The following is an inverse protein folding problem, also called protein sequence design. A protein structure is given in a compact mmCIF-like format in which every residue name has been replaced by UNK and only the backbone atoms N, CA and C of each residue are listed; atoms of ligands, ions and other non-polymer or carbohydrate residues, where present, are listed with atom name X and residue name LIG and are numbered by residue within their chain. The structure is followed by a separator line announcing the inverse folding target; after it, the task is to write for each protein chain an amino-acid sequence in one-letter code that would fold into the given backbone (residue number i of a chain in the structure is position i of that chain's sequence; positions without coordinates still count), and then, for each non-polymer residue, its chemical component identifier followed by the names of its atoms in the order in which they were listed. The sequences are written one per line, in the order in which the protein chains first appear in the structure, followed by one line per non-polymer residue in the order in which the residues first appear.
data_IF_403264360396
#
_entry.id   IF_403264360396
#
_cell.length_a   1.000
_cell.length_b   1.000
_cell.length_c   1.000
_cell.angle_alpha   90.00
_cell.angle_beta   90.00
_cell.angle_gamma   90.00
#
_symmetry.space_group_name_H-M   'P 1'
#
loop_
_entity.id
_entity.type
_entity.pdbx_description
1 polymer ?
#
# COMPACT_ATOMS: atom_id res chain seq x y z
N UNK A 1 7.97 -6.73 4.50
CA UNK A 1 9.07 -6.31 5.63
C UNK A 1 9.02 -7.67 6.44
N UNK A 2 9.70 -7.79 7.05
CA UNK A 2 10.48 -9.09 8.02
C UNK A 2 10.10 -8.38 9.48
N UNK A 3 9.29 -8.97 11.03
CA UNK A 3 9.33 -8.80 11.77
C UNK A 3 10.62 -8.08 12.85
N UNK A 4 11.01 -9.48 12.48
CA UNK A 4 12.44 -9.96 13.30
C UNK A 4 13.80 -9.05 13.01
N UNK A 5 13.58 -8.23 11.82
CA UNK A 5 14.65 -7.62 11.04
C UNK A 5 14.25 -5.88 11.77
N UNK A 6 13.23 -5.71 11.92
CA UNK A 6 12.51 -3.96 12.47
C UNK A 6 11.94 -3.97 14.01
N UNK A 7 12.15 -5.34 14.59
CA UNK A 7 11.83 -5.22 16.46
C UNK A 7 13.03 -4.40 16.89
N UNK A 8 12.53 -3.62 17.93
CA UNK A 8 13.00 -2.83 18.62
C UNK A 8 14.06 -1.43 17.95
N UNK A 9 13.75 -1.53 17.01
CA UNK A 9 13.89 -0.51 15.57
C UNK A 9 12.88 0.75 15.80
N UNK A 10 13.35 1.88 15.94
CA UNK A 10 12.77 3.13 15.92
C UNK A 10 12.08 3.39 15.09
N UNK A 11 10.82 4.05 14.79
CA UNK A 11 10.12 4.54 13.80
C UNK A 11 10.15 4.55 12.44
N UNK A 12 11.25 6.00 13.00
CA UNK A 12 11.96 6.80 11.64
C UNK A 12 12.91 5.02 10.83
N UNK A 13 13.45 4.51 11.78
CA UNK A 13 14.38 3.37 10.97
C UNK A 13 13.86 2.32 10.65
N UNK A 14 12.84 1.89 11.02
CA UNK A 14 11.63 0.77 10.65
C UNK A 14 11.26 1.53 9.10
N UNK A 15 11.21 2.72 8.77
CA UNK A 15 10.30 3.21 7.59
C UNK A 15 12.16 3.98 6.31
N UNK A 16 13.57 3.77 6.87
CA UNK A 16 14.66 4.25 6.41
C UNK A 16 14.22 3.78 4.86
N UNK A 17 13.74 2.23 4.04
CA UNK A 17 13.62 1.84 2.98
C UNK A 17 12.67 3.23 2.63
N UNK A 18 11.54 3.78 2.86
CA UNK A 18 10.59 4.74 2.32
C UNK A 18 10.97 5.81 1.29
N UNK A 19 10.66 5.88 0.54
CA UNK A 19 11.33 7.60 -0.23
C UNK A 19 10.64 8.42 0.55
N UNK A 20 11.66 9.57 0.80
CA UNK A 20 10.83 10.84 1.01
C UNK A 20 10.60 10.71 2.17
N UNK A 21 10.36 9.76 3.67
CA UNK A 21 9.76 9.71 4.46
C UNK A 21 10.49 10.85 5.47
N UNK A 22 11.60 10.20 5.83
CA UNK A 22 12.17 11.01 7.28
C UNK A 22 11.65 12.75 6.84
N UNK A 23 12.14 13.19 5.37
CA UNK A 23 11.96 14.21 4.88
C UNK A 23 11.12 14.88 5.39
N UNK A 24 9.66 14.54 4.46
CA UNK A 24 8.28 14.93 4.61
C UNK A 24 7.44 14.63 5.43
N UNK A 25 7.59 13.50 6.52
CA UNK A 25 6.25 12.55 6.91
C UNK A 25 7.00 12.01 8.59
N UNK A 26 7.93 11.82 8.55
CA UNK A 26 8.79 10.86 9.86
C UNK A 26 8.12 12.07 11.22
N UNK A 27 8.58 13.02 11.11
CA UNK A 27 8.21 14.13 12.27
C UNK A 27 6.66 14.74 12.65
N UNK A 28 6.01 14.29 11.48
CA UNK A 28 4.33 14.58 11.80
C UNK A 28 4.04 13.04 12.05
N UNK A 29 4.83 11.75 11.94
CA UNK A 29 4.27 10.74 12.74
C UNK A 29 4.64 10.31 14.21
N UNK A 30 5.61 10.72 14.27
CA UNK A 30 6.62 10.76 16.05
C UNK A 30 5.87 11.67 16.72
N UNK A 31 5.51 13.04 16.49
CA UNK A 31 4.22 13.57 16.93
C UNK A 31 2.53 13.34 16.84
N UNK A 32 2.17 12.53 16.05
CA UNK A 32 0.75 11.72 16.41
C UNK A 32 0.88 10.48 17.37
N UNK A 33 1.92 9.87 17.09
CA UNK A 33 2.14 8.82 18.15
C UNK A 33 2.42 9.09 19.63
N UNK A 34 3.31 10.33 19.26
CA UNK A 34 3.54 10.49 21.10
C UNK A 34 2.16 11.41 21.28
N UNK A 35 1.90 11.90 20.61
CA UNK A 35 -0.08 12.62 21.17
C UNK A 35 -1.23 12.18 20.95
N UNK A 36 -1.12 10.78 21.33
CA UNK A 36 -2.33 10.02 20.81
C UNK A 36 -2.86 9.62 22.14
N UNK A 37 -3.92 10.00 22.14
CA UNK A 37 -4.64 10.08 23.66
C UNK A 37 -5.48 8.74 23.70
N UNK A 38 -5.70 8.08 25.26
CA UNK A 38 -6.50 7.12 25.67
C UNK A 38 -8.00 7.40 24.87
N UNK A 39 -8.57 5.68 24.24
CA UNK A 39 -9.63 5.46 23.61
C UNK A 39 -9.85 6.34 22.33
N UNK A 40 -8.94 7.00 21.63
CA UNK A 40 -8.83 7.76 19.95
C UNK A 40 -8.22 6.22 19.30
N UNK A 41 -8.48 6.42 18.32
CA UNK A 41 -8.05 5.57 16.92
C UNK A 41 -8.20 6.16 15.99
N UNK A 42 -6.66 5.88 15.37
CA UNK A 42 -6.45 6.85 13.70
C UNK A 42 -6.50 6.02 13.16
N UNK A 43 -6.99 6.22 12.00
CA UNK A 43 -6.81 5.27 11.22
C UNK A 43 -6.01 5.62 9.30
N UNK A 44 -5.37 4.94 8.61
CA UNK A 44 -5.29 5.32 7.57
C UNK A 44 -4.87 3.93 6.95
N UNK A 45 -5.21 4.21 5.13
CA UNK A 45 -4.78 3.07 4.20
C UNK A 45 -3.67 3.25 3.48
N UNK A 46 -2.86 2.03 3.56
CA UNK A 46 -1.68 1.75 2.55
C UNK A 46 -1.75 0.41 1.33
N UNK A 47 -1.50 0.89 0.09
CA UNK A 47 -2.21 0.12 -0.80
C UNK A 47 -0.74 -0.35 -1.68
N UNK A 48 -0.57 -1.56 -2.39
CA UNK A 48 0.24 -1.81 -3.41
C UNK A 48 -0.82 -2.82 -4.60
N UNK A 49 0.53 -2.94 -5.35
CA UNK A 49 0.10 -4.19 -6.47
C UNK A 49 0.39 -5.49 -5.93
N UNK A 50 -0.23 -6.78 -6.13
CA UNK A 50 0.36 -8.19 -6.10
C UNK A 50 -0.39 -9.05 -7.21
N UNK A 51 1.04 -9.92 -7.75
CA UNK A 51 0.57 -10.88 -8.49
C UNK A 51 0.70 -11.92 -7.87
N UNK A 52 0.39 -12.30 -6.38
CA UNK A 52 -0.18 -13.42 -5.82
C UNK A 52 -1.44 -13.25 -4.89
N UNK A 53 -2.08 -14.30 -4.57
CA UNK A 53 -3.34 -14.21 -3.49
C UNK A 53 -2.56 -14.37 -2.08
N UNK A 54 -0.99 -14.76 -2.31
CA UNK A 54 -0.93 -14.62 -0.94
C UNK A 54 -1.01 -14.02 0.07
N UNK A 55 -1.60 -13.32 1.44
CA UNK A 55 -1.28 -12.83 2.46
C UNK A 55 0.18 -12.48 3.02
N UNK A 56 0.75 -13.56 2.68
CA UNK A 56 1.94 -13.78 3.66
C UNK A 56 3.22 -13.55 2.97
N UNK A 57 3.54 -12.44 2.79
CA UNK A 57 5.03 -12.00 1.97
C UNK A 57 5.86 -11.30 2.63
N UNK A 58 6.71 -11.68 3.38
CA UNK A 58 7.32 -11.17 4.43
C UNK A 58 8.55 -10.37 3.63
N UNK A 59 8.78 -11.13 2.24
CA UNK A 59 9.94 -10.13 0.93
C UNK A 59 9.42 -10.46 -0.14
N UNK A 60 9.39 -9.37 -0.95
CA UNK A 60 9.15 -9.07 -2.18
C UNK A 60 9.32 -9.59 -3.50
N UNK A 61 8.79 -10.99 -4.09
CA UNK A 61 9.37 -11.55 -4.92
C UNK A 61 9.71 -11.06 -6.49
N UNK A 62 10.28 -11.21 -7.24
CA UNK A 62 10.82 -10.35 -8.37
C UNK A 62 9.44 -10.61 -9.02
N UNK A 63 9.25 -9.51 -9.89
CA UNK A 63 8.09 -9.10 -10.54
C UNK A 63 8.09 -10.50 -11.64
N UNK A 64 6.56 -10.42 -11.95
CA UNK A 64 6.44 -11.37 -13.32
C UNK A 64 5.92 -10.57 -14.25
N UNK A 65 6.20 -10.84 -15.59
CA UNK A 65 6.60 -10.02 -16.85
C UNK A 65 5.37 -10.03 -17.42
N UNK A 66 4.64 -11.46 -17.45
CA UNK A 66 3.76 -11.68 -18.33
C UNK A 66 2.12 -12.19 -17.74
N UNK A 67 2.30 -11.33 -16.39
CA UNK A 67 0.85 -11.48 -15.78
C UNK A 67 -0.89 -10.56 -16.67
N UNK A 68 -1.70 -11.65 -16.82
CA UNK A 68 -2.92 -10.95 -17.16
C UNK A 68 -3.08 -9.74 -16.00
N UNK A 69 -3.32 -8.70 -16.22
CA UNK A 69 -3.82 -7.66 -15.72
C UNK A 69 -5.07 -7.60 -15.00
N UNK A 70 -5.68 -8.35 -15.69
CA UNK A 70 -7.43 -9.07 -14.84
C UNK A 70 -7.00 -9.42 -14.01
N UNK A 71 -5.91 -10.35 -13.32
CA UNK A 71 -5.61 -10.66 -12.34
C UNK A 71 -4.76 -10.44 -11.13
N UNK A 72 -4.37 -9.23 -11.58
CA UNK A 72 -3.25 -8.30 -10.87
C UNK A 72 -4.37 -7.88 -9.47
N UNK A 73 -4.13 -8.25 -8.11
CA UNK A 73 -5.09 -7.72 -7.24
C UNK A 73 -4.47 -6.20 -6.63
N UNK A 74 -5.50 -5.43 -6.26
CA UNK A 74 -5.04 -4.49 -5.41
C UNK A 74 -5.04 -4.49 -4.18
N UNK A 75 -3.79 -4.66 -3.20
CA UNK A 75 -3.93 -4.89 -1.65
C UNK A 75 -3.81 -3.35 -0.88
N UNK A 76 -4.37 -3.86 -0.12
CA UNK A 76 -5.16 -2.34 0.65
C UNK A 76 -4.94 -2.61 1.83
N UNK A 77 -4.25 -2.16 2.72
CA UNK A 77 -3.60 -2.25 4.22
C UNK A 77 -4.70 -1.13 5.25
N UNK A 78 -5.71 -2.02 5.82
CA UNK A 78 -6.22 -0.53 6.83
C UNK A 78 -5.63 -0.83 8.24
N UNK A 79 -4.82 0.30 8.38
CA UNK A 79 -3.69 0.21 9.08
C UNK A 79 -4.55 1.38 10.70
N UNK A 80 -3.88 0.92 11.88
CA UNK A 80 -4.61 1.35 13.04
C UNK A 80 -3.57 1.74 13.76
N UNK A 81 -3.65 3.05 14.54
CA UNK A 81 -3.09 3.09 15.62
C UNK A 81 -3.93 3.46 16.73
N UNK A 82 -3.58 2.56 17.96
CA UNK A 82 -4.36 2.85 19.43
C UNK A 82 -3.58 2.85 20.35
N UNK A 83 -3.49 3.88 21.47
CA UNK A 83 -2.93 3.95 22.49
C UNK A 83 -3.68 2.06 23.59
N UNK A 84 -2.91 1.66 24.45
CA UNK A 84 -3.33 0.92 25.36
C UNK A 84 -2.23 0.54 26.45
N UNK A 85 -2.32 1.65 27.37
CA UNK A 85 -1.44 1.81 28.19
C UNK A 85 -0.18 2.97 28.09
N UNK A 86 0.44 2.34 28.11
CA UNK A 86 2.41 3.00 27.76
C UNK A 86 2.82 2.55 26.45
N UNK A 87 1.74 1.76 25.77
CA UNK A 87 2.20 1.19 24.35
C UNK A 87 1.29 1.93 23.46
N UNK A 88 1.50 1.67 21.94
CA UNK A 88 0.80 2.11 20.76
C UNK A 88 0.48 1.16 20.06
N UNK A 89 -0.46 0.32 20.00
CA UNK A 89 -0.94 -0.65 18.93
C UNK A 89 -0.83 -0.41 17.83
N UNK A 90 -0.17 -1.15 16.78
CA UNK A 90 -0.30 -1.11 15.68
C UNK A 90 -1.12 -2.01 15.25
N UNK A 91 -2.31 -2.25 13.84
CA UNK A 91 -2.62 -3.28 13.45
C UNK A 91 -2.84 -2.76 12.03
N UNK A 92 -2.69 -3.93 11.42
CA UNK A 92 -2.67 -4.15 9.58
C UNK A 92 -3.47 -5.22 9.74
N UNK A 93 -4.77 -4.82 8.83
CA UNK A 93 -6.07 -5.86 8.18
C UNK A 93 -5.79 -5.46 6.65
N UNK A 94 -5.42 -6.83 5.66
CA UNK A 94 -4.64 -6.69 4.79
C UNK A 94 -6.55 -7.43 3.68
N UNK A 95 -6.87 -6.33 2.75
CA UNK A 95 -7.81 -6.69 2.27
C UNK A 95 -6.66 -6.82 0.33
N UNK A 96 -7.26 -7.82 -0.28
CA UNK A 96 -6.90 -7.87 -1.99
C UNK A 96 -8.29 -8.00 -2.74
N UNK A 97 -7.67 -7.47 -3.44
CA UNK A 97 -9.79 -7.71 -4.84
C UNK A 97 -8.60 -7.65 -6.23
N UNK A 98 -9.16 -8.66 -7.40
CA UNK A 98 -8.56 -8.35 -8.44
C UNK A 98 -8.88 -7.44 -9.43
N UNK A 99 -8.29 -6.47 -10.36
CA UNK A 99 -8.50 -5.67 -11.14
C UNK A 99 -9.60 -6.43 -12.00
N UNK A 100 -10.14 -7.44 -12.35
CA UNK A 100 -11.50 -7.53 -12.74
C UNK A 100 -12.40 -7.38 -12.45
N UNK A 101 -12.67 -7.43 -10.87
CA UNK A 101 -13.66 -7.02 -10.43
C UNK A 101 -13.99 -5.62 -10.00
N UNK A 102 -12.36 -4.64 -9.52
CA UNK A 102 -12.14 -3.85 -9.44
C UNK A 102 -12.63 -2.46 -10.54
N UNK A 103 -12.72 -3.43 -12.02
CA UNK A 103 -13.03 -2.43 -13.71
C UNK A 103 -14.31 -2.52 -13.39
N UNK A 104 -15.05 -3.04 -12.58
CA UNK A 104 -16.72 -2.98 -12.30
C UNK A 104 -16.84 -2.03 -11.62
N UNK A 105 -16.13 -1.54 -10.56
CA UNK A 105 -16.98 -0.39 -9.66
C UNK A 105 -17.40 1.48 -10.68
N UNK A 106 -18.10 1.95 -10.10
CA UNK A 106 -18.21 3.31 -10.80
C UNK A 106 -17.10 3.65 -11.86
N UNK A 107 -17.33 4.53 -12.89
CA UNK A 107 -16.45 5.00 -13.92
C UNK A 107 -15.29 5.74 -12.83
N UNK A 108 -15.91 6.80 -12.40
CA UNK A 108 -15.08 8.08 -11.37
C UNK A 108 -14.39 7.57 -10.11
N UNK A 109 -14.07 6.37 -10.04
CA UNK A 109 -13.55 5.56 -8.97
C UNK A 109 -12.06 4.85 -9.21
N UNK A 110 -12.75 4.33 -10.78
CA UNK A 110 -11.29 3.39 -11.88
C UNK A 110 -10.72 4.66 -12.15
N UNK A 111 -11.40 5.58 -12.83
CA UNK A 111 -10.63 6.51 -13.41
C UNK A 111 -9.86 7.47 -12.47
N UNK A 112 -10.07 7.52 -10.72
CA UNK A 112 -9.41 8.16 -10.25
C UNK A 112 -8.44 7.36 -9.61
N UNK A 113 -8.47 6.14 -9.53
CA UNK A 113 -7.35 5.12 -8.92
C UNK A 113 -6.12 4.83 -10.41
N UNK A 114 -6.48 4.92 -11.89
CA UNK A 114 -5.77 5.16 -12.64
C UNK A 114 -4.84 6.69 -12.91
N UNK A 115 -5.75 7.86 -12.13
CA UNK A 115 -4.99 8.87 -11.90
C UNK A 115 -3.93 8.50 -10.74
N UNK A 116 -3.96 8.01 -9.40
CA UNK A 116 -3.36 7.59 -8.49
C UNK A 116 -1.97 7.03 -9.08
N UNK A 117 -2.17 5.74 -9.95
CA UNK A 117 -1.45 5.03 -10.44
C UNK A 117 0.00 6.11 -11.44
N UNK A 118 -0.66 7.37 -12.25
CA UNK A 118 0.06 7.67 -12.95
C UNK A 118 0.55 9.02 -11.99
N UNK A 119 -0.03 9.41 -11.24
CA UNK A 119 0.45 10.50 -10.29
C UNK A 119 1.72 9.91 -9.49
N UNK A 120 1.98 8.51 -8.93
CA UNK A 120 2.62 8.11 -8.29
C UNK A 120 4.03 8.68 -8.70
N UNK A 121 5.00 9.08 -7.84
CA UNK A 121 6.28 9.24 -8.32
C UNK A 121 7.31 8.03 -8.74
N UNK A 122 8.09 7.75 -9.40
CA UNK A 122 9.14 6.80 -10.01
C UNK A 122 9.51 5.94 -8.87
N UNK A 123 9.88 6.96 -7.66
CA UNK A 123 10.86 5.93 -6.68
C UNK A 123 10.05 5.27 -5.83
N UNK A 124 8.29 5.82 -5.64
CA UNK A 124 7.35 5.71 -4.69
C UNK A 124 6.64 3.82 -5.71
N UNK A 125 6.96 4.25 -7.43
CA UNK A 125 6.71 3.27 -7.66
C UNK A 125 7.90 2.00 -7.30
N UNK A 126 9.11 2.13 -7.51
CA UNK A 126 9.98 1.13 -7.26
C UNK A 126 10.10 0.67 -5.92
N UNK A 127 9.58 1.59 -4.83
CA UNK A 127 10.01 1.04 -3.67
C UNK A 127 8.14 0.08 -3.12
N UNK A 128 7.32 0.14 -4.01
CA UNK A 128 6.16 -0.80 -4.08
C UNK A 128 6.03 -1.80 -4.64
N UNK A 129 7.60 -1.50 -6.03
CA UNK A 129 7.84 -2.51 -6.82
C UNK A 129 6.25 -3.02 -7.64
N UNK A 130 5.90 -1.95 -7.59
CA UNK A 130 4.82 -1.58 -9.14
C UNK A 130 4.88 -1.31 -10.07
N UNK A 131 6.14 -0.82 -10.75
CA UNK A 131 6.60 -0.02 -11.90
C UNK A 131 5.80 -0.81 -13.39
N UNK A 132 6.29 -2.38 -13.31
CA UNK A 132 6.18 -3.06 -14.41
C UNK A 132 4.37 -3.30 -14.34
N UNK A 133 3.69 -3.32 -13.62
CA UNK A 133 2.67 -3.64 -13.28
C UNK A 133 1.34 -1.74 -14.03
N UNK A 134 2.27 -0.93 -13.69
CA UNK A 134 1.13 0.39 -13.69
C UNK A 134 0.64 0.78 -15.47
N UNK A 135 1.15 0.64 -16.16
CA UNK A 135 1.01 1.05 -17.59
C UNK A 135 0.38 -0.70 -17.98
N UNK A 136 0.59 -1.62 -17.68
CA UNK A 136 -0.51 -3.27 -17.97
C UNK A 136 -1.67 -2.73 -17.60
N UNK A 137 -1.88 -2.37 -16.05
CA UNK A 137 -3.20 -2.43 -15.19
C UNK A 137 -4.25 -0.52 -15.96
N UNK A 138 -3.51 0.29 -16.05
CA UNK A 138 -4.01 1.28 -16.49
C UNK A 138 -4.80 1.08 -18.07
N UNK A 139 -3.67 0.39 -18.88
CA UNK A 139 -4.13 0.25 -20.11
C UNK A 139 -5.62 -0.66 -20.02
N UNK A 140 -5.87 -1.72 -19.25
CA UNK A 140 -6.48 -2.72 -18.76
C UNK A 140 -8.14 -1.99 -18.30
N UNK A 141 -7.33 -1.00 -17.28
CA UNK A 141 -8.82 -0.25 -16.79
C UNK A 141 -9.59 0.64 -17.21
N UNK A 142 -8.86 1.20 -18.36
CA UNK A 142 -9.12 2.03 -19.52
C UNK A 142 -10.39 1.47 -20.61
N UNK A 143 -9.58 0.38 -21.07
CA UNK A 143 -10.25 -0.43 -22.12
C UNK A 143 -11.49 -0.53 -22.15
N UNK A 144 -12.31 -0.05 -23.46
CA UNK A 144 -13.82 -0.38 -23.77
C UNK A 144 -14.13 -1.90 -22.74
N UNK A 145 -15.36 -2.45 -22.43
CA UNK A 145 -15.45 -3.76 -22.68
C UNK A 145 -15.30 -4.30 -23.45
N UNK A 146 -15.24 -5.55 -23.89
CA UNK A 146 -15.46 -6.01 -24.90
C UNK A 146 -16.71 -6.59 -25.07
N UNK A 147 -17.53 -6.25 -26.02
CA UNK A 147 -18.15 -6.77 -26.26
C UNK A 147 -18.90 -7.99 -26.49
#
# INVERSE_FOLDING_TARGET
WVLAEKIGLPVLDIHGPVPTYAAQVGAGVDSLIDRLADGRIVERSNWSISDTGDFFEPRTPPPIADVDPAELLLRVERQTLRRLGDVVVFTIRTYMEPMSRFRERPREQVDAFVQVLHETPTEVRSYKSITTYVEPICTYLTSLPSE
#
